data_IF_146891745729
#
_entry.id   IF_146891745729
#
_cell.length_a   1.000
_cell.length_b   1.000
_cell.length_c   1.000
_cell.angle_alpha   90.00
_cell.angle_beta   90.00
_cell.angle_gamma   90.00
#
_symmetry.space_group_name_H-M   'P 1'
#
loop_
_entity.id
_entity.type
_entity.pdbx_description
1 polymer ?
#
# COMPACT_ATOMS: atom_id res chain seq x y z
N UNK A 1 -17.73 0.52 17.66
CA UNK A 1 -17.74 1.73 17.22
C UNK A 1 -17.38 2.09 15.94
N UNK A 2 -17.82 2.60 14.53
CA UNK A 2 -17.50 3.28 13.05
C UNK A 2 -16.04 3.73 13.30
N UNK A 3 -15.02 3.77 12.09
CA UNK A 3 -14.03 5.06 12.08
C UNK A 3 -14.25 6.44 12.61
N UNK A 4 -15.71 6.86 11.24
CA UNK A 4 -15.61 8.18 11.88
C UNK A 4 -16.05 8.44 13.09
N UNK A 5 -17.08 7.80 13.92
CA UNK A 5 -17.04 8.08 15.27
C UNK A 5 -15.73 8.11 16.03
N UNK A 6 -14.67 7.10 15.86
CA UNK A 6 -14.02 7.24 16.30
C UNK A 6 -12.50 8.13 16.13
N UNK A 7 -12.85 8.81 15.15
CA UNK A 7 -12.26 10.15 14.87
C UNK A 7 -12.67 11.18 15.21
N UNK A 8 -14.00 11.33 15.02
CA UNK A 8 -14.21 12.54 15.70
C UNK A 8 -14.67 12.65 17.31
N UNK A 9 -14.20 11.47 18.31
CA UNK A 9 -14.04 11.29 19.65
C UNK A 9 -12.71 12.08 19.88
N UNK A 10 -11.84 11.46 19.11
CA UNK A 10 -10.70 12.15 19.02
C UNK A 10 -10.13 13.56 18.90
N UNK A 11 -10.94 13.52 17.94
CA UNK A 11 -11.06 15.70 17.90
C UNK A 11 -11.90 16.00 18.49
N UNK A 12 -13.04 15.69 19.23
CA UNK A 12 -13.35 16.59 20.49
C UNK A 12 -12.97 16.61 21.27
N UNK A 13 -11.53 16.14 21.43
CA UNK A 13 -10.77 15.82 22.46
C UNK A 13 -9.66 16.82 22.62
N UNK A 14 -9.45 17.60 20.98
CA UNK A 14 -8.77 18.74 20.46
C UNK A 14 -7.00 17.59 20.49
N UNK A 15 -7.19 16.35 20.46
CA UNK A 15 -5.96 15.74 20.19
C UNK A 15 -6.00 15.31 18.35
N UNK A 16 -4.32 15.39 18.21
CA UNK A 16 -4.29 14.69 16.91
C UNK A 16 -5.18 15.29 15.32
N UNK A 17 -4.91 16.68 15.84
CA UNK A 17 -5.81 17.43 14.88
C UNK A 17 -5.08 17.50 13.95
N UNK A 18 -3.96 18.14 13.85
CA UNK A 18 -3.14 18.65 12.39
C UNK A 18 -2.66 16.93 11.58
N UNK A 19 -2.84 15.68 12.65
CA UNK A 19 -2.85 13.89 11.89
C UNK A 19 -4.47 13.96 11.12
N UNK A 20 -5.35 13.92 11.51
CA UNK A 20 -6.50 13.36 11.55
C UNK A 20 -7.83 14.58 10.68
N UNK A 21 -7.11 15.64 10.61
CA UNK A 21 -7.53 16.99 9.41
C UNK A 21 -6.46 17.47 9.19
N UNK A 22 -5.47 16.80 8.19
CA UNK A 22 -4.78 17.72 7.55
C UNK A 22 -4.96 18.87 6.95
N UNK A 23 -3.86 20.43 6.99
CA UNK A 23 -4.15 21.59 6.21
C UNK A 23 -3.45 21.00 4.81
N UNK A 24 -3.93 21.91 3.81
CA UNK A 24 -5.06 23.47 3.78
C UNK A 24 -6.51 23.35 4.26
N UNK A 25 -7.04 21.72 3.69
CA UNK A 25 -8.11 21.55 3.55
C UNK A 25 -8.77 20.95 4.78
N UNK A 26 -8.14 20.94 5.67
CA UNK A 26 -8.71 20.52 6.88
C UNK A 26 -9.70 20.09 7.28
N UNK A 27 -10.24 19.16 6.60
CA UNK A 27 -11.12 17.97 6.51
C UNK A 27 -10.85 16.67 7.16
N UNK A 28 -11.77 15.74 8.00
CA UNK A 28 -11.13 14.53 8.24
C UNK A 28 -10.69 13.77 7.33
N UNK A 29 -9.75 12.93 7.70
CA UNK A 29 -9.74 11.74 7.09
C UNK A 29 -10.70 10.56 6.77
N UNK A 30 -11.37 10.38 7.46
CA UNK A 30 -12.81 9.86 7.37
C UNK A 30 -13.95 10.06 6.05
N UNK A 31 -13.57 11.53 6.00
CA UNK A 31 -14.50 12.39 4.87
C UNK A 31 -14.18 11.77 3.92
N UNK A 32 -12.69 12.24 3.55
CA UNK A 32 -11.62 11.75 2.27
C UNK A 32 -11.92 10.50 2.11
N UNK A 33 -12.05 9.49 2.66
CA UNK A 33 -12.27 8.21 2.35
C UNK A 33 -13.71 7.93 1.71
N UNK A 34 -15.19 8.82 2.56
CA UNK A 34 -16.16 8.71 2.31
C UNK A 34 -16.03 9.15 0.41
N UNK A 35 -15.86 10.79 -0.03
CA UNK A 35 -15.47 10.92 -1.37
C UNK A 35 -14.79 9.89 -2.05
N UNK A 36 -13.99 9.06 -1.94
CA UNK A 36 -13.43 8.35 -2.94
C UNK A 36 -14.41 7.17 -2.53
N UNK A 37 -14.96 6.51 -1.66
CA UNK A 37 -16.07 5.68 -1.58
C UNK A 37 -17.58 5.55 -2.78
N UNK A 38 -17.78 7.20 -1.95
CA UNK A 38 -19.33 7.35 -2.92
C UNK A 38 -18.93 7.84 -3.96
N UNK A 39 -17.98 8.21 -4.93
CA UNK A 39 -17.94 8.98 -5.52
C UNK A 39 -18.37 10.24 -5.35
N UNK A 40 -18.38 10.98 -4.90
CA UNK A 40 -18.70 12.42 -4.36
C UNK A 40 -17.87 13.70 -4.68
N UNK A 41 -17.48 13.52 -6.20
CA UNK A 41 -16.52 14.32 -6.68
C UNK A 41 -17.05 14.46 -8.08
N UNK A 42 -16.63 16.07 -8.75
CA UNK A 42 -16.69 16.21 -10.16
C UNK A 42 -15.11 16.44 -10.33
N UNK A 43 -14.59 16.35 -11.49
CA UNK A 43 -13.69 16.95 -12.31
C UNK A 43 -13.81 18.15 -13.75
N UNK A 44 -13.57 19.20 -13.41
CA UNK A 44 -13.32 20.32 -14.25
C UNK A 44 -12.45 20.35 -14.95
N UNK A 45 -12.48 20.40 -16.00
CA UNK A 45 -10.35 20.53 -15.92
C UNK A 45 -9.24 20.57 -15.15
N UNK A 46 -8.43 21.12 -14.81
CA UNK A 46 -7.48 21.36 -13.42
C UNK A 46 -8.06 20.87 -12.38
N UNK A 47 -9.41 21.37 -11.98
CA UNK A 47 -10.09 21.59 -10.67
C UNK A 47 -11.20 20.06 -10.09
N UNK A 48 -10.66 20.01 -9.33
CA UNK A 48 -11.72 18.57 -8.72
C UNK A 48 -12.56 19.37 -7.61
N UNK A 49 -14.18 18.70 -7.85
CA UNK A 49 -14.80 19.42 -6.82
C UNK A 49 -15.47 18.14 -6.11
N UNK A 50 -14.99 18.45 -4.52
CA UNK A 50 -15.23 17.00 -3.77
C UNK A 50 -16.60 17.91 -2.68
N UNK A 51 -17.61 16.98 -2.86
CA UNK A 51 -18.86 16.91 -1.89
C UNK A 51 -18.64 16.19 -0.58
N UNK A 52 -19.07 16.23 0.72
CA UNK A 52 -18.53 15.39 2.09
C UNK A 52 -19.82 16.02 2.94
N UNK A 53 -20.20 14.76 3.89
CA UNK A 53 -21.11 15.02 4.49
C UNK A 53 -22.22 14.95 4.88
N UNK A 54 -23.27 15.22 5.88
CA UNK A 54 -24.60 14.72 4.91
C UNK A 54 -24.90 16.49 4.76
N UNK A 55 -24.71 17.15 5.49
CA UNK A 55 -24.84 18.86 4.76
C UNK A 55 -24.51 19.52 3.85
N UNK A 56 -24.04 18.69 3.16
CA UNK A 56 -23.28 18.85 1.50
C UNK A 56 -22.27 20.18 1.56
N UNK A 57 -21.60 19.70 2.33
CA UNK A 57 -20.24 20.18 2.40
C UNK A 57 -19.48 20.45 1.13
N UNK A 58 -18.85 21.15 0.33
CA UNK A 58 -18.06 21.21 -0.44
C UNK A 58 -16.55 21.59 -0.32
N UNK A 59 -15.87 21.44 -1.88
CA UNK A 59 -14.05 22.22 -1.82
C UNK A 59 -13.72 22.36 -2.77
N UNK A 60 -12.98 22.59 -3.37
CA UNK A 60 -12.46 22.81 -4.67
C UNK A 60 -11.52 21.96 -4.44
N UNK A 61 -10.38 21.79 -5.44
CA UNK A 61 -8.88 21.27 -4.99
C UNK A 61 -8.48 21.13 -6.60
N UNK A 62 -6.68 21.37 -6.71
CA UNK A 62 -6.67 21.01 -8.31
C UNK A 62 -5.79 19.77 -7.94
N UNK A 63 -4.97 19.11 -8.93
CA UNK A 63 -4.54 17.70 -9.65
C UNK A 63 -3.45 17.71 -8.39
N UNK A 64 -2.56 19.28 -8.70
CA UNK A 64 -1.37 19.14 -7.75
C UNK A 64 -1.38 19.90 -6.49
N UNK A 65 -2.65 20.03 -5.89
CA UNK A 65 -2.97 19.98 -4.54
C UNK A 65 -3.56 18.68 -4.15
N UNK A 66 -4.05 17.79 -4.45
CA UNK A 66 -4.56 16.78 -4.18
C UNK A 66 -3.20 15.62 -4.25
N UNK A 67 -2.34 16.10 -4.43
CA UNK A 67 -1.22 15.15 -4.79
C UNK A 67 -0.08 16.04 -3.32
N UNK A 68 -0.04 16.73 -3.42
CA UNK A 68 0.67 17.61 -1.98
C UNK A 68 -0.35 16.81 -1.11
N UNK A 69 -1.61 16.59 -0.94
CA UNK A 69 -2.74 16.03 0.49
C UNK A 69 -2.45 15.01 0.34
N UNK A 70 -2.14 14.13 -0.63
CA UNK A 70 -1.75 12.44 -0.53
C UNK A 70 -0.85 12.39 0.68
N UNK A 71 0.35 13.48 0.03
CA UNK A 71 1.77 12.90 0.75
C UNK A 71 1.35 13.41 2.20
N UNK A 72 0.76 14.63 2.63
CA UNK A 72 0.41 14.57 4.19
C UNK A 72 -0.90 13.28 4.45
N UNK A 73 -1.56 13.06 3.97
CA UNK A 73 -2.38 11.59 4.26
C UNK A 73 -1.48 10.84 5.08
N UNK A 74 -0.22 10.37 4.02
CA UNK A 74 0.45 9.32 4.38
C UNK A 74 1.31 9.88 5.26
N UNK A 75 1.99 10.97 5.13
CA UNK A 75 2.69 11.23 6.78
C UNK A 75 1.74 11.43 7.67
N UNK A 76 0.83 11.30 7.87
CA UNK A 76 -0.12 11.77 9.07
C UNK A 76 -0.52 9.92 9.51
N UNK A 77 -0.27 9.00 8.45
CA UNK A 77 -0.20 7.21 8.58
C UNK A 77 0.79 7.16 9.29
N UNK A 78 2.03 7.22 8.43
CA UNK A 78 3.03 7.12 9.31
C UNK A 78 3.75 7.13 10.67
N UNK A 79 3.25 8.95 11.02
CA UNK A 79 3.16 9.07 12.18
C UNK A 79 2.07 8.03 13.71
N UNK A 80 1.49 7.54 12.77
CA UNK A 80 -0.48 7.01 13.72
C UNK A 80 1.09 5.62 13.80
N UNK A 81 2.04 5.38 12.57
CA UNK A 81 2.21 3.47 12.74
C UNK A 81 3.67 3.81 14.02
N UNK A 82 4.07 4.88 13.55
CA UNK A 82 5.43 4.97 14.25
C UNK A 82 5.60 4.96 15.55
N UNK A 83 3.99 5.83 15.80
CA UNK A 83 3.29 5.53 17.23
C UNK A 83 2.90 4.25 17.96
N UNK A 84 2.33 3.50 16.95
CA UNK A 84 1.82 1.84 16.71
C UNK A 84 3.07 1.52 17.44
N UNK A 85 4.32 1.62 16.43
CA UNK A 85 5.35 0.50 16.87
C UNK A 85 6.05 1.28 18.17
N UNK A 86 6.24 2.18 18.59
CA UNK A 86 7.00 2.73 19.32
C UNK A 86 5.67 2.54 21.13
N UNK A 87 4.80 2.86 21.33
CA UNK A 87 3.97 2.34 22.18
C UNK A 87 3.61 0.98 22.40
N UNK A 88 3.24 -0.18 21.12
CA UNK A 88 2.57 -1.42 21.46
C UNK A 88 3.78 -2.00 20.78
N UNK A 89 4.64 -2.07 20.11
CA UNK A 89 5.54 -3.15 19.80
C UNK A 89 6.87 -3.18 20.88
N UNK A 90 7.47 -1.96 20.70
CA UNK A 90 8.93 -1.66 21.78
C UNK A 90 8.42 -1.93 23.24
N UNK A 91 7.24 -2.02 22.97
CA UNK A 91 6.68 -1.47 25.00
C UNK A 91 5.94 -2.91 25.00
N UNK A 92 5.83 -4.01 23.88
CA UNK A 92 4.43 -4.74 24.28
C UNK A 92 4.91 -5.96 25.18
N UNK A 93 6.05 -5.55 26.16
CA UNK A 93 5.87 -6.16 27.66
C UNK A 93 5.26 -6.12 28.74
N UNK A 94 5.02 -4.45 28.61
CA UNK A 94 4.28 -4.01 29.15
C UNK A 94 2.84 -4.16 28.96
N UNK A 95 2.27 -4.44 28.19
CA UNK A 95 0.88 -4.93 27.81
C UNK A 95 0.85 -6.15 28.30
N UNK A 96 1.88 -6.86 27.65
CA UNK A 96 1.70 -8.44 28.45
C UNK A 96 1.46 -8.81 29.84
N UNK A 97 1.19 -7.91 30.69
CA UNK A 97 1.18 -8.17 31.94
C UNK A 97 -0.55 -7.49 32.21
N UNK A 98 -0.91 -6.74 31.25
CA UNK A 98 -2.16 -6.49 31.38
C UNK A 98 -3.18 -7.16 31.45
N UNK A 99 -2.73 -8.85 30.88
CA UNK A 99 -3.72 -9.57 30.37
C UNK A 99 -5.43 -9.91 30.63
N UNK A 100 -6.02 -9.76 29.93
CA UNK A 100 -6.66 -11.19 29.87
C UNK A 100 -7.43 -10.90 28.38
N UNK A 101 -7.35 -10.39 27.62
CA UNK A 101 -7.90 -10.43 26.20
C UNK A 101 -6.39 -10.07 25.27
N UNK A 102 -5.93 -11.18 24.44
CA UNK A 102 -4.68 -10.50 23.50
C UNK A 102 -5.01 -9.80 22.60
N UNK A 103 -4.61 -8.17 22.70
CA UNK A 103 -4.90 -7.97 21.19
C UNK A 103 -3.76 -8.16 20.34
N UNK A 104 -3.87 -9.23 20.14
CA UNK A 104 -3.41 -9.32 18.68
C UNK A 104 -3.69 -8.69 17.32
N UNK A 105 -3.01 -7.37 17.19
CA UNK A 105 -3.92 -6.84 16.33
C UNK A 105 -3.71 -7.31 14.75
N UNK A 106 -4.22 -8.21 14.16
CA UNK A 106 -4.16 -8.66 13.15
C UNK A 106 -4.33 -7.51 11.81
N UNK A 107 -3.64 -7.08 11.53
CA UNK A 107 -3.67 -6.63 10.06
C UNK A 107 -4.54 -7.16 9.51
N UNK A 108 -5.99 -6.47 8.52
CA UNK A 108 -6.50 -7.31 7.97
C UNK A 108 -5.87 -7.82 6.29
N UNK A 109 -6.09 -8.36 5.86
CA UNK A 109 -5.32 -8.67 4.37
C UNK A 109 -5.66 -7.61 3.57
N UNK A 110 -7.04 -7.10 3.49
CA UNK A 110 -7.58 -5.72 3.10
C UNK A 110 -6.55 -4.67 3.47
N UNK A 111 -5.70 -4.32 4.44
CA UNK A 111 -5.13 -3.54 4.75
C UNK A 111 -3.95 -3.39 4.24
N UNK A 112 -3.22 -4.79 4.48
CA UNK A 112 -2.07 -5.27 3.75
C UNK A 112 -1.40 -5.26 1.94
N UNK A 113 -2.61 -5.68 1.80
CA UNK A 113 -3.39 -5.42 0.11
C UNK A 113 -3.02 -3.88 -0.34
N UNK A 114 -3.40 -2.67 0.41
CA UNK A 114 -3.75 -1.78 0.17
C UNK A 114 -2.97 -0.69 0.70
N UNK A 115 -1.97 -1.37 1.54
CA UNK A 115 -0.24 -0.46 1.67
C UNK A 115 0.61 -1.39 0.55
N UNK A 116 0.25 -2.61 0.15
CA UNK A 116 1.59 -3.27 -1.01
C UNK A 116 0.79 -2.49 -2.37
N UNK A 117 -0.45 -1.62 -2.83
CA UNK A 117 -1.04 -0.99 -3.55
C UNK A 117 -0.61 0.32 -3.75
N UNK A 118 -0.69 1.00 -2.62
CA UNK A 118 -0.12 2.26 -2.75
C UNK A 118 1.26 2.45 -2.93
N UNK A 119 2.25 1.31 -1.93
CA UNK A 119 3.55 1.26 -2.37
C UNK A 119 4.31 1.19 -3.51
N UNK A 120 3.65 0.04 -4.38
CA UNK A 120 3.82 -0.22 -5.55
C UNK A 120 3.79 1.51 -6.78
N UNK A 121 2.28 1.49 -6.72
CA UNK A 121 1.87 2.82 -7.27
C UNK A 121 2.57 3.89 -7.46
N UNK A 122 3.10 4.19 -6.09
CA UNK A 122 4.34 5.31 -6.27
C UNK A 122 5.31 5.37 -6.87
N UNK A 123 5.55 4.06 -6.95
CA UNK A 123 6.97 3.55 -7.57
C UNK A 123 6.55 3.15 -9.20
N UNK A 124 5.42 3.45 -10.18
CA UNK A 124 4.56 3.33 -11.15
C UNK A 124 4.51 2.07 -11.49
N UNK A 125 3.90 1.13 -10.43
CA UNK A 125 3.41 -0.04 -10.58
C UNK A 125 2.02 0.09 -9.95
N UNK A 126 1.31 -0.96 -10.97
CA UNK A 126 -0.36 -0.98 -10.42
C UNK A 126 -0.39 -2.93 -10.23
N UNK A 127 -0.74 -3.08 -9.43
CA UNK A 127 -1.11 -3.86 -8.67
C UNK A 127 -2.39 -4.41 -9.05
N UNK A 128 -3.16 -5.08 -9.36
CA UNK A 128 -4.16 -4.98 -10.70
C UNK A 128 -5.04 -6.34 -9.77
N UNK A 129 -4.65 -7.65 -9.53
CA UNK A 129 -5.16 -8.78 -9.20
C UNK A 129 -4.07 -9.14 -7.55
N UNK A 130 -4.93 -9.64 -6.71
CA UNK A 130 -3.67 -10.51 -6.20
C UNK A 130 -4.87 -11.56 -5.17
N UNK A 131 -4.27 -12.61 -5.30
CA UNK A 131 -4.90 -14.34 -4.34
C UNK A 131 -4.04 -14.24 -3.42
N UNK A 132 -4.23 -14.19 -2.25
CA UNK A 132 -3.11 -15.00 -0.79
C UNK A 132 -3.96 -16.23 -0.32
N UNK A 133 -3.49 -17.20 -0.17
CA UNK A 133 -3.47 -18.41 0.46
C UNK A 133 -2.41 -18.44 1.38
N UNK A 134 -2.97 -20.06 2.47
CA UNK A 134 -1.84 -20.45 3.06
C UNK A 134 -1.02 -21.05 2.63
N UNK A 135 -0.16 -21.44 0.95
CA UNK A 135 0.36 -22.25 0.76
C UNK A 135 1.02 -20.91 -0.29
N UNK A 136 0.43 -20.57 -0.94
CA UNK A 136 0.68 -19.65 -2.40
C UNK A 136 0.14 -18.52 -2.68
N UNK A 137 0.88 -17.34 -2.77
CA UNK A 137 0.14 -15.63 -3.23
C UNK A 137 0.83 -15.92 -4.63
N UNK A 138 -0.45 -15.22 -5.57
CA UNK A 138 -0.19 -14.75 -6.51
C UNK A 138 -0.90 -13.41 -6.82
N UNK A 139 0.37 -12.53 -7.58
CA UNK A 139 -0.34 -11.14 -7.74
C UNK A 139 0.27 -11.07 -9.29
N UNK A 140 -0.72 -9.73 -9.99
CA UNK A 140 -0.77 -9.44 -11.51
C UNK A 140 -0.57 -8.02 -11.08
N UNK A 141 0.76 -7.29 -11.63
CA UNK A 141 1.17 -6.32 -11.80
C UNK A 141 1.60 -5.39 -12.95
N UNK A 142 0.96 -4.64 -13.15
CA UNK A 142 1.00 -3.40 -14.67
C UNK A 142 2.14 -2.79 -13.74
N UNK A 143 3.21 -3.00 -14.87
CA UNK A 143 4.41 -1.39 -14.90
C UNK A 143 3.59 -0.66 -15.94
N UNK A 144 3.38 0.70 -15.50
CA UNK A 144 2.30 1.89 -16.38
C UNK A 144 3.59 2.21 -16.71
N UNK A 145 4.63 2.67 -17.19
CA UNK A 145 5.69 3.03 -17.62
C UNK A 145 6.52 2.00 -18.52
N UNK A 146 6.27 0.72 -18.48
CA UNK A 146 6.06 -0.29 -19.56
C UNK A 146 5.87 -0.27 -20.69
N UNK A 147 6.63 0.46 -21.98
CA UNK A 147 6.01 0.78 -23.33
C UNK A 147 7.05 0.50 -24.38
N UNK A 148 7.16 0.39 -25.70
CA UNK A 148 8.33 1.05 -26.59
C UNK A 148 8.92 1.64 -26.66
N UNK A 149 8.71 2.89 -25.86
CA UNK A 149 9.58 3.86 -26.16
C UNK A 149 10.82 3.60 -25.01
N UNK A 150 10.73 2.88 -24.01
CA UNK A 150 12.08 2.57 -23.23
C UNK A 150 13.05 2.25 -24.11
N UNK A 151 14.14 2.67 -23.47
CA UNK A 151 15.56 1.69 -23.99
C UNK A 151 15.61 0.24 -23.29
N UNK A 152 16.16 -0.73 -23.79
CA UNK A 152 16.76 -2.15 -23.24
C UNK A 152 17.37 -2.16 -21.88
N UNK A 153 17.74 -1.12 -21.51
CA UNK A 153 18.44 -0.64 -20.16
C UNK A 153 17.11 -0.18 -19.28
N UNK A 154 16.78 1.34 -19.40
CA UNK A 154 15.69 1.00 -18.52
C UNK A 154 14.27 0.24 -18.46
N UNK A 155 13.92 -0.89 -19.96
CA UNK A 155 13.28 -1.79 -19.70
C UNK A 155 13.52 -2.92 -18.53
N UNK A 156 15.09 -3.42 -18.82
CA UNK A 156 15.71 -4.43 -17.81
C UNK A 156 15.29 -4.10 -16.39
N UNK A 157 15.61 -2.51 -16.01
CA UNK A 157 15.50 -1.93 -14.61
C UNK A 157 14.22 -2.33 -13.98
N UNK A 158 13.08 -1.93 -14.93
CA UNK A 158 11.84 -1.86 -14.77
C UNK A 158 11.36 -3.50 -14.57
N UNK A 159 11.97 -4.78 -15.00
CA UNK A 159 11.85 -5.84 -14.60
C UNK A 159 12.42 -6.45 -13.44
N UNK A 160 13.60 -5.73 -13.26
CA UNK A 160 14.60 -6.37 -11.86
C UNK A 160 13.61 -5.54 -10.59
N UNK A 161 12.97 -4.59 -10.73
CA UNK A 161 12.24 -4.12 -10.50
C UNK A 161 11.04 -4.37 -9.45
N UNK A 162 10.21 -4.94 -10.37
CA UNK A 162 9.44 -5.50 -10.37
C UNK A 162 9.76 -7.40 -9.52
N UNK A 163 10.85 -8.00 -9.88
CA UNK A 163 11.30 -9.10 -9.07
C UNK A 163 11.32 -8.87 -7.45
N UNK A 164 11.82 -7.28 -7.34
CA UNK A 164 12.17 -6.86 -6.07
C UNK A 164 10.49 -7.09 -5.57
N UNK A 165 9.45 -7.41 -5.63
CA UNK A 165 8.44 -7.16 -5.40
C UNK A 165 7.65 -8.46 -5.01
N UNK A 166 8.72 -9.31 -5.11
CA UNK A 166 8.56 -11.08 -4.41
C UNK A 166 8.69 -11.31 -3.35
N UNK A 167 9.93 -10.60 -2.59
CA UNK A 167 10.21 -10.20 -1.06
C UNK A 167 9.05 -9.41 -0.56
N UNK A 168 9.13 -8.22 -1.11
CA UNK A 168 7.64 -7.46 -0.26
C UNK A 168 6.37 -8.10 -0.19
N UNK A 169 6.54 -8.53 -0.98
CA UNK A 169 5.13 -9.42 -1.49
C UNK A 169 4.96 -10.38 0.26
N UNK A 170 5.92 -11.38 0.22
CA UNK A 170 6.18 -12.41 1.18
C UNK A 170 6.26 -11.47 2.46
N UNK A 171 6.99 -10.81 2.77
CA UNK A 171 6.94 -9.99 4.03
C UNK A 171 5.72 -10.12 4.46
N UNK A 172 4.72 -9.27 3.67
CA UNK A 172 3.40 -9.11 4.48
C UNK A 172 2.12 -10.38 4.23
N UNK A 173 2.97 -11.63 3.47
CA UNK A 173 2.19 -12.65 3.61
C UNK A 173 3.50 -13.76 2.98
N UNK A 174 3.57 -14.61 4.46
CA UNK A 174 4.88 -15.32 4.66
C UNK A 174 4.08 -16.32 3.65
N UNK A 175 4.25 -17.36 2.80
CA UNK A 175 4.03 -18.13 2.40
C UNK A 175 5.22 -18.89 1.54
N UNK A 176 4.60 -20.66 0.91
CA UNK A 176 5.67 -21.58 0.56
C UNK A 176 6.17 -21.05 -1.40
N UNK A 177 5.36 -20.32 -1.84
CA UNK A 177 5.60 -20.52 -3.03
C UNK A 177 4.70 -18.82 -3.51
N UNK A 178 5.66 -17.78 -4.11
CA UNK A 178 5.33 -16.61 -4.68
C UNK A 178 5.42 -16.12 -5.90
N UNK A 179 3.91 -15.65 -6.53
CA UNK A 179 3.97 -15.60 -7.89
C UNK A 179 3.41 -13.94 -8.24
N UNK A 180 4.62 -13.68 -9.56
CA UNK A 180 4.33 -12.51 -9.77
C UNK A 180 3.70 -12.67 -11.57
N UNK A 181 2.95 -12.40 -11.91
CA UNK A 181 2.32 -11.66 -13.29
C UNK A 181 2.82 -10.40 -13.55
N UNK A 182 4.19 -10.23 -14.40
CA UNK A 182 4.43 -8.41 -14.49
C UNK A 182 3.91 -8.54 -16.44
N UNK A 183 3.09 -7.46 -16.24
CA UNK A 183 2.39 -6.89 -17.67
C UNK A 183 2.96 -5.45 -17.61
N UNK A 184 2.92 -5.34 -19.04
CA UNK A 184 3.46 -3.91 -19.67
C UNK A 184 2.20 -2.72 -19.15
N UNK A 185 2.48 -1.44 -19.64
CA UNK A 185 1.02 -0.63 -19.38
C UNK A 185 -0.04 -0.45 -19.96
N UNK A 186 0.04 -1.79 -21.30
CA UNK A 186 -1.12 -2.03 -21.70
C UNK A 186 -1.91 -3.31 -21.33
N UNK A 187 -1.38 -3.88 -20.28
CA UNK A 187 -1.78 -5.25 -19.73
C UNK A 187 -1.37 -6.73 -20.35
N UNK A 188 -0.87 -6.51 -21.14
CA UNK A 188 -0.09 -7.55 -21.51
C UNK A 188 0.99 -7.74 -20.99
N UNK A 189 0.57 -9.35 -20.34
CA UNK A 189 1.27 -10.14 -19.92
C UNK A 189 2.57 -10.38 -20.43
N UNK A 190 3.55 -10.14 -19.86
CA UNK A 190 5.11 -10.64 -20.44
C UNK A 190 6.10 -11.47 -19.68
N UNK A 191 5.82 -11.78 -18.37
CA UNK A 191 6.57 -12.94 -17.69
C UNK A 191 6.20 -13.53 -16.40
N UNK A 192 6.11 -14.77 -15.73
CA UNK A 192 5.78 -14.95 -14.86
C UNK A 192 6.98 -15.30 -13.94
N UNK A 193 7.10 -14.43 -12.84
CA UNK A 193 8.55 -14.54 -11.53
C UNK A 193 8.30 -14.98 -10.62
N UNK A 194 8.79 -16.02 -10.39
CA UNK A 194 8.48 -16.91 -9.07
C UNK A 194 9.56 -17.02 -8.15
N UNK A 195 9.05 -17.15 -7.00
CA UNK A 195 10.23 -17.57 -5.94
C UNK A 195 9.85 -18.56 -4.93
N UNK A 196 10.25 -18.97 -3.68
CA UNK A 196 10.19 -19.93 -2.73
C UNK A 196 10.00 -19.11 -1.29
N UNK A 197 8.90 -19.13 -0.89
CA UNK A 197 9.16 -18.11 0.72
C UNK A 197 10.42 -18.82 1.53
N UNK A 198 11.31 -20.18 1.11
CA UNK A 198 12.37 -20.41 1.90
C UNK A 198 13.54 -19.41 1.89
N UNK A 199 13.58 -18.80 0.73
CA UNK A 199 14.63 -17.82 0.35
C UNK A 199 14.12 -16.53 1.07
N UNK A 200 12.81 -16.18 0.74
CA UNK A 200 12.82 -15.02 1.75
C UNK A 200 12.78 -14.78 2.31
N UNK A 201 12.74 -16.44 3.60
CA UNK A 201 12.99 -15.95 4.67
C UNK A 201 14.20 -16.42 5.42
N UNK A 202 15.14 -16.73 4.71
CA UNK A 202 16.47 -17.08 4.82
C UNK A 202 16.63 -15.46 4.37
N UNK A 203 16.12 -14.67 3.58
CA UNK A 203 16.98 -12.82 3.72
C UNK A 203 16.45 -12.58 4.62
N UNK A 204 15.07 -12.67 5.04
CA UNK A 204 14.66 -11.81 6.28
C UNK A 204 15.42 -12.02 7.68
N UNK A 205 16.09 -13.53 7.72
CA UNK A 205 16.88 -13.69 9.11
C UNK A 205 18.41 -12.60 8.55
N UNK A 206 18.46 -12.73 7.73
CA UNK A 206 19.78 -12.29 7.27
C UNK A 206 21.13 -12.93 6.78
N UNK A 207 20.87 -14.59 6.59
CA UNK A 207 21.56 -15.24 6.07
C UNK A 207 22.13 -15.27 4.37
N UNK A 208 21.23 -14.83 3.96
CA UNK A 208 21.37 -14.33 2.22
C UNK A 208 20.80 -12.83 2.62
N UNK A 209 21.88 -11.98 1.58
CA UNK A 209 22.30 -10.48 1.02
C UNK A 209 20.89 -10.75 -0.04
N UNK A 210 20.01 -9.50 -0.15
CA UNK A 210 18.57 -9.11 -1.00
C UNK A 210 19.14 -9.44 -2.26
N UNK A 211 20.37 -9.28 -2.76
CA UNK A 211 20.87 -9.63 -3.96
C UNK A 211 20.74 -11.30 -4.64
N UNK A 212 21.06 -11.88 -3.11
CA UNK A 212 20.98 -13.25 -3.70
C UNK A 212 19.59 -13.61 -4.52
N UNK A 213 18.26 -13.12 -4.33
CA UNK A 213 17.46 -13.29 -4.50
C UNK A 213 17.15 -13.68 -6.36
N UNK A 214 18.01 -12.58 -6.95
CA UNK A 214 18.04 -12.97 -8.33
C UNK A 214 18.19 -14.23 -9.16
N UNK A 215 19.33 -15.03 -8.00
CA UNK A 215 19.84 -16.37 -8.38
C UNK A 215 18.79 -17.58 -7.97
N UNK A 216 17.43 -17.37 -6.97
CA UNK A 216 16.70 -18.31 -6.60
C UNK A 216 15.38 -17.77 -7.77
N UNK A 217 14.69 -17.13 -8.56
CA UNK A 217 14.11 -16.56 -9.12
C UNK A 217 13.73 -17.38 -10.20
N UNK A 218 12.80 -18.39 -10.86
CA UNK A 218 11.99 -19.31 -11.64
C UNK A 218 11.59 -17.67 -12.66
N UNK A 219 11.88 -17.69 -13.59
CA UNK A 219 11.34 -16.75 -14.96
C UNK A 219 10.74 -17.56 -15.65
N UNK A 220 9.53 -17.52 -16.19
CA UNK A 220 8.51 -17.73 -17.29
C UNK A 220 8.35 -16.79 -18.17
N UNK A 221 9.07 -16.95 -19.61
CA UNK A 221 8.20 -16.47 -20.50
C UNK A 221 6.92 -16.36 -20.89
N UNK A 222 5.82 -15.68 -20.65
CA UNK A 222 3.94 -15.91 -20.78
C UNK A 222 4.01 -15.05 -22.44
N UNK A 223 3.96 -16.10 -23.48
CA UNK A 223 3.58 -15.79 -25.08
C UNK A 223 2.18 -15.46 -25.04
N UNK A 224 1.68 -14.69 -25.25
CA UNK A 224 0.46 -14.82 -25.97
C UNK A 224 0.20 -15.32 -27.26
#
# INVERSE_FOLDING_TARGET
MNFGTAIQNILNKNRFIQILKPEPISIRLSDWRNIAYHHTYEIEGESIKCNYGKTGNNFVISLNELHDYAGKIIKSCNIIDIGRHIFLFDNSNIFSELNEENITVHDREAMKIGQLKTSMLSQGFKLVYFIGGKENVKAIIWDLKRNNLLTDDEQTRREIHCIQFLYNIWIEFPVQNINIIYCDSMGRTLYEYSTKGEICQEIANGILEFVNLFGFISIKKLSN
#
